data_IF_599931854659
#
_entry.id   IF_599931854659
#
_cell.length_a   1.000
_cell.length_b   1.000
_cell.length_c   1.000
_cell.angle_alpha   90.00
_cell.angle_beta   90.00
_cell.angle_gamma   90.00
#
_symmetry.space_group_name_H-M   'P 1'
#
loop_
_entity.id
_entity.type
_entity.pdbx_description
1 polymer ?
#
# COMPACT_ATOMS: atom_id res chain seq x y z
N UNK A 1 24.97 -5.97 -1.78
CA UNK A 1 23.92 -5.26 -0.59
C UNK A 1 24.31 -3.65 -0.81
N UNK A 2 25.35 -3.25 -0.78
CA UNK A 2 25.51 -1.67 -0.80
C UNK A 2 24.80 -1.03 -1.91
N UNK A 3 24.97 -1.88 -3.19
CA UNK A 3 24.07 -0.85 -4.75
C UNK A 3 22.85 -1.11 -4.10
N UNK A 4 21.76 -1.68 -3.21
CA UNK A 4 20.78 -1.69 -3.46
C UNK A 4 19.89 -0.94 -1.37
N UNK A 5 20.30 -1.21 -1.03
CA UNK A 5 20.43 -0.27 0.32
C UNK A 5 20.03 1.13 0.16
N UNK A 6 19.91 2.41 -0.93
CA UNK A 6 18.97 3.21 -0.49
C UNK A 6 17.39 2.76 -0.86
N UNK A 7 17.40 1.91 -2.18
CA UNK A 7 16.04 1.09 -1.81
C UNK A 7 15.16 0.97 -0.78
N UNK A 8 16.14 -0.13 -0.17
CA UNK A 8 15.84 -0.85 0.78
C UNK A 8 15.39 0.35 2.10
N UNK A 9 16.12 1.59 2.22
CA UNK A 9 15.91 1.92 2.73
C UNK A 9 15.06 3.09 3.06
N UNK A 10 14.57 3.72 0.85
CA UNK A 10 13.34 4.21 1.20
C UNK A 10 12.57 3.35 1.31
N UNK A 11 12.10 1.91 1.04
CA UNK A 11 10.88 1.25 1.12
C UNK A 11 10.57 0.97 2.42
N UNK A 12 11.76 0.97 3.45
CA UNK A 12 11.04 0.48 5.06
C UNK A 12 10.53 1.87 5.31
N UNK A 13 11.16 3.20 5.03
CA UNK A 13 10.86 4.59 5.48
C UNK A 13 9.17 4.10 4.95
N UNK A 14 8.91 4.68 3.86
CA UNK A 14 7.93 4.36 3.61
C UNK A 14 6.05 3.67 3.85
N UNK A 15 7.23 2.34 4.21
CA UNK A 15 6.42 1.47 5.29
C UNK A 15 6.01 1.76 6.37
N UNK A 16 6.86 2.39 7.40
CA UNK A 16 6.49 2.45 8.61
C UNK A 16 5.93 3.58 8.68
N UNK A 17 6.27 4.62 7.55
CA UNK A 17 5.42 6.01 8.10
C UNK A 17 4.02 5.44 7.46
N UNK A 18 3.73 5.04 6.78
CA UNK A 18 2.27 4.84 6.09
C UNK A 18 1.62 4.11 7.37
N UNK A 19 2.23 3.19 8.11
CA UNK A 19 1.77 2.26 9.34
C UNK A 19 1.71 2.99 9.99
N UNK A 20 2.24 4.03 10.32
CA UNK A 20 2.06 5.21 11.86
C UNK A 20 0.48 6.11 11.28
N UNK A 21 1.08 7.21 9.90
CA UNK A 21 0.05 7.62 8.73
C UNK A 21 -1.39 7.61 8.86
N UNK A 22 -1.66 6.08 8.67
CA UNK A 22 -3.26 5.37 8.29
C UNK A 22 -3.99 5.58 9.87
N UNK A 23 -3.21 6.46 11.12
CA UNK A 23 -3.97 6.70 12.59
C UNK A 23 -4.68 7.90 12.27
N UNK A 24 -4.15 9.10 11.23
CA UNK A 24 -4.62 10.42 10.89
C UNK A 24 -5.71 10.35 10.10
N UNK A 25 -6.58 10.83 10.44
CA UNK A 25 -7.98 10.60 9.26
C UNK A 25 -8.14 12.08 8.25
N UNK A 26 -8.35 12.01 7.40
CA UNK A 26 -8.67 13.40 6.25
C UNK A 26 -9.93 13.08 5.83
N UNK A 27 -10.78 14.27 5.33
CA UNK A 27 -11.88 13.94 4.60
C UNK A 27 -12.87 13.45 5.85
N UNK A 28 -13.42 13.92 6.94
CA UNK A 28 -14.08 12.96 7.83
C UNK A 28 -14.41 11.64 7.79
N UNK A 29 -12.93 11.20 7.58
CA UNK A 29 -12.94 9.65 7.67
C UNK A 29 -12.46 8.93 6.87
N UNK A 30 -12.66 9.53 5.57
CA UNK A 30 -12.87 9.07 4.43
C UNK A 30 -11.62 8.36 3.79
N UNK A 31 -10.82 9.29 4.36
CA UNK A 31 -9.15 8.64 3.84
C UNK A 31 -7.84 8.99 5.01
N UNK A 32 -7.16 7.83 5.01
CA UNK A 32 -5.80 8.48 5.83
C UNK A 32 -4.59 9.12 5.33
N UNK A 33 -3.84 9.61 6.09
CA UNK A 33 -2.67 10.29 5.40
C UNK A 33 -1.68 8.55 5.01
N UNK A 34 -1.85 7.91 5.76
CA UNK A 34 -1.32 6.44 4.91
C UNK A 34 -1.47 5.96 3.60
N UNK A 35 -2.96 6.67 3.01
CA UNK A 35 -3.52 6.31 1.80
C UNK A 35 -2.06 6.96 0.60
N UNK A 36 -1.78 8.57 1.22
CA UNK A 36 -0.85 9.18 0.40
C UNK A 36 0.77 8.62 0.19
N UNK A 37 1.18 7.74 1.39
CA UNK A 37 2.22 7.91 1.62
C UNK A 37 2.69 5.91 1.01
N UNK A 38 1.61 5.49 1.31
CA UNK A 38 1.77 3.88 0.86
C UNK A 38 2.31 4.15 -1.11
N UNK A 39 1.30 4.64 -1.79
CA UNK A 39 1.65 4.54 -3.06
C UNK A 39 2.64 5.12 -3.68
N UNK A 40 3.94 5.53 -3.01
CA UNK A 40 5.16 5.98 -3.06
C UNK A 40 6.01 4.61 -3.04
N UNK A 41 5.54 3.72 -2.32
CA UNK A 41 6.36 2.33 -2.39
C UNK A 41 6.53 1.44 -3.66
N UNK A 42 5.14 1.89 -4.65
CA UNK A 42 5.51 1.45 -5.94
C UNK A 42 6.46 2.28 -6.76
N UNK A 43 6.79 3.57 -6.55
CA UNK A 43 7.54 4.37 -7.56
C UNK A 43 9.18 3.20 -7.00
N UNK A 44 9.31 3.27 -5.11
CA UNK A 44 10.41 2.64 -4.91
C UNK A 44 10.93 1.49 -5.80
N UNK A 45 9.71 0.85 -5.80
CA UNK A 45 9.93 -0.90 -7.09
C UNK A 45 10.14 -0.47 -8.04
N UNK A 46 9.41 0.23 -8.82
CA UNK A 46 9.72 0.73 -10.52
C UNK A 46 10.88 0.88 -10.34
N UNK A 47 11.79 1.82 -9.48
CA UNK A 47 12.89 2.66 -9.72
C UNK A 47 13.87 1.64 -9.66
N UNK A 48 13.55 0.32 -8.56
CA UNK A 48 14.85 -0.54 -8.10
C UNK A 48 14.53 -1.60 -9.81
N UNK A 49 13.25 -1.71 -10.02
CA UNK A 49 13.43 -2.57 -10.69
C UNK A 49 14.05 -2.23 -12.10
N UNK A 50 13.71 -0.88 -12.97
CA UNK A 50 14.44 -0.44 -13.37
C UNK A 50 15.94 0.09 -13.77
N UNK A 51 16.22 0.31 -12.85
CA UNK A 51 17.89 0.70 -12.87
C UNK A 51 18.44 -1.08 -11.95
N UNK A 52 18.38 -1.97 -11.36
CA UNK A 52 19.39 -3.08 -11.01
C UNK A 52 17.98 -4.39 -10.99
N UNK A 53 17.09 -4.39 -12.03
CA UNK A 53 16.31 -5.63 -12.39
C UNK A 53 15.32 -5.99 -11.16
N UNK A 54 14.52 -7.07 -11.60
CA UNK A 54 13.54 -7.52 -11.28
C UNK A 54 13.76 -8.13 -9.77
N UNK A 55 15.30 -9.22 -9.72
CA UNK A 55 15.62 -9.52 -8.73
C UNK A 55 16.04 -8.63 -7.27
N UNK A 56 16.72 -7.51 -7.82
CA UNK A 56 16.94 -6.20 -6.74
C UNK A 56 15.60 -5.69 -6.15
N UNK A 57 14.42 -5.74 -7.00
CA UNK A 57 13.37 -4.86 -6.50
C UNK A 57 12.58 -6.28 -5.51
N UNK A 58 12.72 -7.65 -5.96
CA UNK A 58 12.10 -8.56 -5.26
C UNK A 58 12.92 -8.15 -3.79
N UNK A 59 13.94 -8.32 -3.32
CA UNK A 59 14.97 -7.92 -2.24
C UNK A 59 14.48 -6.83 -1.28
N UNK A 60 14.04 -5.63 -2.24
CA UNK A 60 13.51 -4.54 -1.29
C UNK A 60 12.24 -4.81 -0.90
N UNK A 61 11.31 -4.98 -1.91
CA UNK A 61 10.12 -5.81 -1.34
C UNK A 61 10.01 -6.16 -0.01
N UNK A 62 10.85 -7.37 -0.23
CA UNK A 62 11.33 -8.95 1.01
C UNK A 62 11.35 -7.76 2.17
N UNK A 63 12.40 -7.13 2.24
CA UNK A 63 12.84 -6.00 3.15
C UNK A 63 11.65 -5.16 3.77
N UNK A 64 10.93 -4.74 2.95
CA UNK A 64 9.53 -3.89 2.99
C UNK A 64 8.74 -4.64 3.56
N UNK A 65 8.44 -5.58 3.41
CA UNK A 65 7.17 -7.06 4.28
C UNK A 65 7.76 -7.33 5.40
N UNK A 66 8.85 -7.34 5.74
CA UNK A 66 9.76 -7.97 7.01
C UNK A 66 9.27 -6.63 7.89
N UNK A 67 10.09 -5.18 7.24
CA UNK A 67 9.81 -4.60 8.03
C UNK A 67 8.39 -4.03 8.59
N UNK A 68 6.97 -3.68 7.37
CA UNK A 68 5.68 -3.89 7.59
C UNK A 68 5.29 -4.95 8.60
N UNK A 69 5.52 -5.96 8.63
CA UNK A 69 5.03 -7.17 9.62
C UNK A 69 5.55 -6.64 11.03
N UNK A 70 7.20 -6.23 11.01
CA UNK A 70 7.29 -5.82 12.57
C UNK A 70 6.64 -4.65 13.01
N UNK A 71 6.35 -3.37 12.15
CA UNK A 71 5.82 -2.56 12.77
C UNK A 71 4.18 -2.67 12.84
N UNK A 72 3.30 -4.09 12.25
CA UNK A 72 1.99 -3.88 12.28
C UNK A 72 2.22 -4.75 13.63
N UNK A 73 2.83 -5.77 13.60
CA UNK A 73 2.84 -6.55 15.33
C UNK A 73 3.08 -5.50 16.65
N UNK A 74 4.75 -4.71 16.36
CA UNK A 74 4.42 -3.55 17.42
C UNK A 74 3.34 -2.71 17.55
N UNK A 75 2.59 -2.26 16.76
CA UNK A 75 1.44 -1.59 16.11
C UNK A 75 0.12 -2.93 17.23
N UNK A 76 -0.14 -3.50 17.04
CA UNK A 76 -0.93 -4.50 17.61
C UNK A 76 -0.78 -4.25 19.28
N UNK A 77 0.29 -4.40 19.61
CA UNK A 77 0.23 -4.39 20.93
C UNK A 77 0.33 -3.05 21.73
N UNK A 78 -0.11 -1.62 20.98
CA UNK A 78 0.12 -0.28 21.13
C UNK A 78 -1.55 -0.02 21.12
N UNK A 79 -2.29 -0.03 22.67
CA UNK A 79 -3.56 0.53 22.76
C UNK A 79 -3.82 1.94 22.23
N UNK A 80 -4.78 1.93 22.08
CA UNK A 80 -4.94 3.60 21.56
C UNK A 80 -6.44 3.77 22.17
N UNK A 81 -7.02 4.82 22.89
CA UNK A 81 -8.00 5.05 23.05
C UNK A 81 -9.21 6.01 22.41
N UNK A 82 -10.11 5.90 21.72
CA UNK A 82 -10.83 6.61 21.20
C UNK A 82 -12.46 6.27 21.13
N UNK A 83 -13.62 7.32 21.30
CA UNK A 83 -14.95 7.36 21.75
C UNK A 83 -15.26 6.69 22.96
N UNK A 84 -14.42 6.43 23.85
CA UNK A 84 -14.65 5.63 25.00
C UNK A 84 -14.21 4.09 25.18
N UNK A 85 -13.40 3.66 23.73
CA UNK A 85 -13.12 2.24 23.60
C UNK A 85 -11.66 2.28 23.39
N UNK A 86 -10.85 1.06 23.79
CA UNK A 86 -9.69 0.80 23.84
C UNK A 86 -9.48 -0.14 22.67
N UNK A 87 -8.66 -0.20 21.59
CA UNK A 87 -8.35 -1.00 20.54
C UNK A 87 -7.30 -0.53 20.57
N UNK A 88 -6.38 -1.83 19.59
CA UNK A 88 -5.06 -1.96 19.14
C UNK A 88 -4.52 -0.61 17.77
N UNK A 89 -3.54 -0.21 18.12
CA UNK A 89 -3.34 0.63 17.04
C UNK A 89 -3.32 -0.06 15.50
N UNK A 90 -2.89 -1.26 15.62
CA UNK A 90 -2.92 -2.09 14.07
C UNK A 90 -3.91 -3.56 14.80
N UNK A 91 -5.06 -3.67 13.85
CA UNK A 91 -6.02 -4.81 14.18
C UNK A 91 -5.49 -5.72 13.09
N UNK A 92 -5.40 -7.07 13.65
CA UNK A 92 -5.25 -8.22 13.21
C UNK A 92 -5.10 -8.28 12.05
N UNK A 93 -6.57 -8.27 11.34
CA UNK A 93 -6.81 -8.24 10.18
C UNK A 93 -5.94 -7.37 9.25
N UNK A 94 -6.08 -6.42 9.60
CA UNK A 94 -5.34 -5.26 8.73
C UNK A 94 -4.18 -5.25 8.41
N UNK A 95 -3.06 -6.31 9.79
CA UNK A 95 -1.87 -7.05 9.20
C UNK A 95 -2.10 -7.55 8.42
N UNK A 96 -2.92 -9.03 8.45
CA UNK A 96 -2.64 -9.79 7.76
C UNK A 96 -2.87 -9.00 6.32
N UNK A 97 -4.03 -8.03 5.92
CA UNK A 97 -4.60 -8.15 4.66
C UNK A 97 -3.49 -6.94 4.11
N UNK A 98 -2.89 -6.38 4.85
CA UNK A 98 -1.33 -5.25 4.74
C UNK A 98 -0.43 -6.46 3.83
N UNK A 99 -0.24 -7.13 4.47
CA UNK A 99 0.81 -8.30 4.46
C UNK A 99 0.57 -8.75 2.90
N UNK A 100 -0.20 -9.23 2.79
CA UNK A 100 -0.96 -10.16 1.80
C UNK A 100 -1.08 -9.36 0.47
N UNK A 101 -1.48 -8.37 0.54
CA UNK A 101 -2.12 -7.51 -0.66
C UNK A 101 -0.21 -6.88 -0.65
N UNK A 102 0.50 -6.07 -0.12
CA UNK A 102 1.69 -5.73 -0.47
C UNK A 102 2.51 -6.47 -0.85
N UNK A 103 2.75 -7.53 -0.20
CA UNK A 103 3.62 -8.99 -1.17
C UNK A 103 2.72 -9.32 -2.30
N UNK A 104 1.71 -9.60 -2.89
CA UNK A 104 1.44 -9.57 -4.26
C UNK A 104 1.19 -8.55 -5.14
N UNK A 105 0.56 -7.90 -4.53
CA UNK A 105 1.09 -6.05 -5.27
C UNK A 105 2.06 -5.60 -6.04
N UNK A 106 2.91 -5.93 -5.20
CA UNK A 106 4.22 -5.45 -5.42
C UNK A 106 5.19 -6.39 -6.56
N UNK A 107 4.95 -8.14 -6.08
CA UNK A 107 5.57 -8.79 -6.81
C UNK A 107 4.68 -9.06 -8.30
N UNK A 108 3.50 -8.64 -8.39
CA UNK A 108 2.81 -8.41 -9.93
C UNK A 108 3.50 -7.27 -10.42
N UNK A 109 3.73 -6.32 -9.51
CA UNK A 109 4.11 -4.40 -10.05
C UNK A 109 5.30 -4.92 -11.03
N UNK A 110 6.25 -5.73 -9.79
CA UNK A 110 7.79 -5.89 -10.63
C UNK A 110 7.50 -6.76 -11.81
N UNK A 111 6.75 -8.01 -12.27
CA UNK A 111 6.32 -8.82 -13.28
C UNK A 111 5.64 -8.19 -14.67
N UNK A 112 4.73 -7.19 -14.31
CA UNK A 112 4.00 -6.51 -15.29
C UNK A 112 5.32 -5.32 -15.85
N UNK A 113 6.39 -4.77 -14.76
CA UNK A 113 6.77 -3.87 -15.15
C UNK A 113 8.00 -4.54 -16.05
N UNK A 114 8.33 -5.48 -15.77
CA UNK A 114 9.51 -6.39 -16.25
C UNK A 114 9.24 -6.86 -17.74
N UNK A 115 7.92 -6.93 -17.88
CA UNK A 115 7.37 -7.02 -19.44
C UNK A 115 6.50 -5.91 -20.13
N UNK A 116 6.70 -4.94 -19.51
CA UNK A 116 6.59 -3.44 -20.30
C UNK A 116 7.69 -2.79 -20.31
N UNK A 117 9.07 -3.08 -20.12
CA UNK A 117 10.48 -2.36 -19.97
C UNK A 117 10.90 -1.54 -21.13
N UNK A 118 10.98 -2.00 -22.34
CA UNK A 118 11.35 -2.47 -23.24
C UNK A 118 10.37 -0.54 -24.21
N UNK A 119 9.44 -1.19 -23.66
CA UNK A 119 8.41 0.22 -24.51
C UNK A 119 8.74 1.70 -24.25
N UNK A 120 7.91 2.70 -24.14
CA UNK A 120 7.88 3.83 -23.61
C UNK A 120 8.22 4.49 -22.38
N UNK A 121 9.29 5.51 -21.51
CA UNK A 121 9.70 5.11 -20.09
C UNK A 121 8.58 5.05 -19.08
N UNK A 122 7.25 5.78 -19.50
CA UNK A 122 6.21 5.89 -18.91
C UNK A 122 5.61 4.69 -18.73
N UNK A 123 5.74 3.97 -20.11
CA UNK A 123 4.63 2.62 -20.34
C UNK A 123 4.46 1.54 -18.43
N UNK A 124 5.80 1.10 -18.74
CA UNK A 124 6.45 0.37 -17.77
C UNK A 124 5.74 0.73 -16.28
N UNK A 125 6.31 2.23 -15.41
CA UNK A 125 5.57 2.73 -14.54
C UNK A 125 4.34 2.43 -14.38
N UNK A 126 3.49 3.39 -15.16
CA UNK A 126 2.10 3.42 -15.15
C UNK A 126 1.14 2.55 -15.51
N UNK A 127 1.85 1.66 -15.95
CA UNK A 127 1.09 -0.07 -16.31
C UNK A 127 1.52 -0.71 -15.17
N UNK A 128 2.01 -1.13 -14.55
CA UNK A 128 2.71 -2.05 -13.22
C UNK A 128 1.97 -1.39 -12.30
N UNK A 129 2.42 0.36 -11.88
CA UNK A 129 1.59 0.45 -10.75
C UNK A 129 -0.14 0.58 -10.89
N UNK A 130 -0.87 0.33 -12.25
CA UNK A 130 -2.46 0.63 -11.89
C UNK A 130 -2.99 -0.82 -11.62
N UNK A 131 -1.82 -1.91 -12.00
CA UNK A 131 -2.24 -3.03 -12.28
C UNK A 131 -2.13 -3.38 -10.83
N UNK A 132 -0.96 -3.09 -10.46
CA UNK A 132 -0.31 -3.58 -8.97
C UNK A 132 -1.30 -2.92 -7.73
N UNK A 133 -1.43 -1.65 -7.54
CA UNK A 133 -2.78 -0.93 -6.85
C UNK A 133 -3.84 -1.74 -7.29
N UNK A 134 -4.33 -1.53 -8.11
CA UNK A 134 -5.87 -2.56 -8.15
C UNK A 134 -6.00 -3.16 -7.49
N UNK A 135 -4.58 -4.50 -7.63
CA UNK A 135 -4.56 -6.03 -7.12
C UNK A 135 -4.69 -5.77 -5.50
N UNK A 136 -3.53 -4.87 -5.13
CA UNK A 136 -3.53 -4.53 -3.59
C UNK A 136 -4.90 -4.00 -2.91
N UNK A 137 -5.99 -3.04 -3.78
CA UNK A 137 -6.92 -2.97 -3.18
C UNK A 137 -7.87 -3.99 -2.83
N UNK A 138 -7.87 -4.62 -3.90
CA UNK A 138 -8.72 -5.49 -3.77
C UNK A 138 -8.65 -6.50 -2.55
N UNK A 139 -7.25 -6.89 -3.08
CA UNK A 139 -7.01 -8.17 -2.04
C UNK A 139 -7.09 -7.53 -0.16
N UNK A 140 -6.28 -6.29 0.38
CA UNK A 140 -6.50 -5.71 1.25
C UNK A 140 -7.75 -5.30 1.65
N UNK A 141 -8.72 -4.82 0.99
CA UNK A 141 -9.75 -4.56 1.51
C UNK A 141 -10.97 -5.24 2.04
N UNK A 142 -10.57 -6.73 0.88
CA UNK A 142 -11.47 -7.88 0.98
C UNK A 142 -10.95 -8.53 2.50
N UNK A 143 -9.35 -9.10 2.52
CA UNK A 143 -9.30 -9.19 3.79
C UNK A 143 -9.47 -8.69 5.35
N UNK A 144 -9.28 -7.23 4.99
CA UNK A 144 -9.32 -6.47 6.06
C UNK A 144 -10.56 -6.39 6.68
N UNK A 145 -11.52 -5.89 5.42
CA UNK A 145 -12.87 -5.51 5.99
C UNK A 145 -14.41 -6.11 6.07
N UNK A 146 -14.20 -7.42 4.63
CA UNK A 146 -15.62 -7.92 3.85
C UNK A 146 -15.86 -8.81 5.20
N UNK A 147 -17.05 -9.25 5.16
CA UNK A 147 -17.63 -9.85 6.42
C UNK A 147 -17.55 -11.37 6.34
N UNK A 148 -17.31 -11.90 4.87
CA UNK A 148 -16.78 -13.12 4.21
C UNK A 148 -15.78 -13.76 5.39
N UNK A 149 -14.84 -12.76 5.87
CA UNK A 149 -13.75 -13.34 6.46
C UNK A 149 -13.45 -13.05 8.22
N UNK A 150 -14.88 -12.73 8.73
CA UNK A 150 -15.07 -12.35 10.44
C UNK A 150 -15.20 -14.03 10.81
N UNK A 151 -15.65 -15.00 10.15
CA UNK A 151 -15.02 -16.24 10.38
C UNK A 151 -13.94 -16.62 11.27
N UNK A 152 -12.76 -16.19 10.56
CA UNK A 152 -11.86 -16.42 10.74
C UNK A 152 -10.89 -16.24 12.61
N UNK A 153 -11.80 -14.94 12.73
CA UNK A 153 -11.46 -15.30 14.42
C UNK A 153 -12.31 -13.98 15.28
N UNK A 154 -13.30 -14.12 15.95
CA UNK A 154 -14.56 -13.53 16.20
C UNK A 154 -13.95 -11.98 16.48
N UNK A 155 -13.02 -12.31 17.89
CA UNK A 155 -11.77 -10.92 18.16
C UNK A 155 -11.23 -9.78 17.12
N UNK A 156 -10.77 -10.86 16.26
CA UNK A 156 -10.08 -9.90 15.06
C UNK A 156 -10.83 -9.50 14.24
N UNK A 157 -12.61 -9.41 13.90
CA UNK A 157 -13.53 -9.27 13.68
C UNK A 157 -14.21 -7.79 14.10
N UNK A 158 -14.19 -8.04 15.45
CA UNK A 158 -14.86 -6.83 16.05
C UNK A 158 -13.86 -5.89 16.20
N UNK A 159 -12.62 -5.62 15.54
CA UNK A 159 -11.64 -4.72 15.71
C UNK A 159 -11.80 -3.88 14.80
N UNK A 160 -12.81 -4.58 13.66
CA UNK A 160 -13.16 -3.84 12.35
C UNK A 160 -14.40 -4.27 11.49
N UNK A 161 -15.02 -4.32 12.41
CA UNK A 161 -16.80 -4.45 12.25
C UNK A 161 -17.45 -3.07 11.75
N UNK A 162 -16.97 -1.74 12.39
CA UNK A 162 -17.61 -0.61 11.88
C UNK A 162 -17.02 -0.11 10.44
N UNK A 163 -16.13 -0.85 10.07
CA UNK A 163 -15.94 -0.97 8.52
C UNK A 163 -17.22 -1.86 7.35
N UNK A 164 -18.04 -2.43 7.97
CA UNK A 164 -18.86 -2.86 7.48
C UNK A 164 -20.85 -2.43 7.75
N UNK A 165 -20.34 -1.68 8.23
CA UNK A 165 -21.90 -0.70 8.30
C UNK A 165 -22.12 -0.12 7.12
N UNK A 166 -23.38 0.06 7.00
CA UNK A 166 -23.76 0.62 5.73
C UNK A 166 -23.93 1.98 5.89
N UNK A 167 -23.05 2.64 4.74
CA UNK A 167 -22.73 3.95 4.56
C UNK A 167 -22.84 4.71 3.05
N UNK A 168 -23.75 5.92 2.84
CA UNK A 168 -23.35 6.00 1.31
C UNK A 168 -21.93 5.97 0.37
N UNK A 169 -22.20 5.76 -0.85
CA UNK A 169 -21.33 5.25 -1.58
C UNK A 169 -20.51 7.04 -1.49
N UNK A 170 -19.39 7.25 -1.47
CA UNK A 170 -18.45 8.10 -1.82
C UNK A 170 -19.01 9.84 -1.33
N UNK A 171 -19.83 9.60 -0.08
CA UNK A 171 -20.61 9.71 1.06
C UNK A 171 -22.19 10.69 -0.28
N UNK A 172 -22.02 10.46 -1.30
CA UNK A 172 -23.29 10.57 -2.29
C UNK A 172 -23.89 9.69 -2.62
N UNK A 173 -23.79 8.77 -2.95
CA UNK A 173 -24.14 7.67 -3.66
C UNK A 173 -25.18 6.88 -2.83
N UNK A 174 -25.39 5.26 -3.21
CA UNK A 174 -26.59 4.17 -2.49
C UNK A 174 -25.72 3.79 -1.22
N UNK A 175 -26.58 3.32 -0.67
CA UNK A 175 -26.04 2.70 0.72
C UNK A 175 -24.94 1.04 0.29
N UNK A 176 -23.74 1.16 0.53
CA UNK A 176 -22.81 0.28 0.47
C UNK A 176 -22.24 0.21 2.40
N UNK A 177 -21.44 -0.97 2.28
CA UNK A 177 -20.61 -1.42 3.52
C UNK A 177 -19.23 -0.07 3.36
N UNK A 178 -18.86 0.36 4.83
CA UNK A 178 -18.47 1.86 4.38
C UNK A 178 -17.00 1.23 3.76
N UNK A 179 -16.44 0.05 3.75
CA UNK A 179 -14.97 -0.28 3.74
C UNK A 179 -14.97 -0.01 2.20
N UNK A 180 -16.15 -0.32 1.24
CA UNK A 180 -16.30 -0.07 -0.63
C UNK A 180 -15.82 1.05 -0.75
N UNK A 181 -16.67 2.06 0.13
CA UNK A 181 -16.59 3.74 0.14
C UNK A 181 -14.86 3.90 0.55
N UNK A 182 -14.38 3.73 1.52
CA UNK A 182 -12.96 3.39 1.48
C UNK A 182 -12.36 3.34 0.12
N UNK A 183 -12.20 1.81 -0.11
CA UNK A 183 -11.52 1.13 -0.79
C UNK A 183 -11.25 2.05 -2.26
N UNK A 184 -12.46 2.36 -2.82
CA UNK A 184 -12.71 3.40 -3.47
C UNK A 184 -11.80 4.33 -3.70
N UNK A 185 -12.01 5.05 -2.82
CA UNK A 185 -11.10 6.05 -2.02
C UNK A 185 -9.59 6.30 -2.50
N UNK A 186 -9.42 5.60 -1.28
CA UNK A 186 -8.01 4.99 -1.38
C UNK A 186 -7.14 4.81 -2.73
N UNK A 187 -7.96 4.23 -3.07
CA UNK A 187 -7.62 3.47 -5.21
C UNK A 187 -7.63 4.59 -6.20
N UNK A 188 -8.17 5.48 -5.80
CA UNK A 188 -8.21 6.66 -6.52
C UNK A 188 -7.13 8.12 -5.87
N UNK A 189 -7.01 8.12 -4.76
CA UNK A 189 -5.55 8.53 -4.60
C UNK A 189 -4.70 7.68 -4.70
N UNK A 190 -4.29 6.21 -4.81
CA UNK A 190 -2.94 5.45 -5.61
C UNK A 190 -2.71 6.10 -6.56
N UNK A 191 -4.29 6.20 -7.90
CA UNK A 191 -3.76 6.32 -9.38
C UNK A 191 -3.61 8.00 -9.49
N UNK A 192 -3.88 8.49 -8.66
CA UNK A 192 -3.39 10.06 -8.69
C UNK A 192 -2.38 10.56 -8.39
N UNK A 193 -1.84 9.72 -7.24
CA UNK A 193 0.02 9.33 -6.78
C UNK A 193 0.71 8.62 -7.94
N UNK A 194 0.40 7.74 -8.92
CA UNK A 194 1.06 7.24 -9.67
C UNK A 194 1.13 7.58 -10.87
N UNK A 195 0.11 8.84 -11.38
CA UNK A 195 0.30 9.59 -12.34
C UNK A 195 1.44 10.63 -12.30
N UNK A 196 1.41 11.25 -10.44
CA UNK A 196 2.60 12.31 -10.52
C UNK A 196 4.17 11.67 -10.19
N UNK A 197 4.08 11.02 -9.65
CA UNK A 197 5.04 9.69 -9.61
C UNK A 197 5.99 9.56 -10.66
N UNK A 198 5.21 9.77 -12.01
CA UNK A 198 5.96 9.69 -13.48
C UNK A 198 6.53 10.46 -13.46
N UNK A 199 6.65 12.02 -13.05
CA UNK A 199 7.56 13.21 -13.12
C UNK A 199 9.20 12.68 -11.73
N UNK A 200 9.26 12.30 -10.78
CA UNK A 200 10.31 12.00 -10.09
C UNK A 200 10.58 10.50 -10.58
N UNK A 201 10.03 9.34 -10.66
CA UNK A 201 10.65 8.23 -11.45
C UNK A 201 11.16 8.84 -12.77
N UNK A 202 11.23 9.32 -13.93
CA UNK A 202 11.88 9.69 -14.96
C UNK A 202 13.13 10.50 -14.45
N UNK A 203 13.12 11.55 -13.76
CA UNK A 203 14.16 12.50 -13.10
C UNK A 203 15.27 11.73 -12.13
N UNK A 204 14.58 10.46 -11.46
CA UNK A 204 15.82 9.42 -10.89
C UNK A 204 16.57 8.85 -11.45
N UNK A 205 15.63 7.75 -12.34
CA UNK A 205 16.12 6.96 -13.19
C UNK A 205 17.15 7.43 -14.04
N UNK A 206 16.69 8.61 -15.15
CA UNK A 206 17.58 9.39 -15.69
C UNK A 206 18.74 9.86 -15.38
N UNK A 207 19.31 10.53 -14.21
CA UNK A 207 20.00 10.52 -13.42
C UNK A 207 21.03 9.36 -12.83
N UNK A 208 20.29 8.35 -12.84
CA UNK A 208 21.32 7.20 -12.22
C UNK A 208 21.79 6.57 -13.32
N UNK A 209 20.98 5.97 -14.44
CA UNK A 209 21.69 5.63 -15.60
C UNK A 209 22.94 6.25 -16.89
N UNK A 210 22.29 7.68 -16.41
CA UNK A 210 23.67 8.89 -16.86
C UNK A 210 25.13 8.47 -16.56
N UNK A 211 24.82 7.92 -14.50
CA UNK A 211 26.09 7.99 -14.25
C UNK A 211 26.99 6.69 -14.35
N UNK A 212 26.02 6.05 -14.99
CA UNK A 212 26.84 4.41 -15.15
C UNK A 212 26.92 4.06 -16.34
N UNK A 213 26.87 5.39 -17.20
CA UNK A 213 27.36 5.03 -18.94
C UNK A 213 28.79 6.09 -18.61
#
# INVERSE_FOLDING_TARGET
MTRILPGVLAMATIVVASNILVQFLLLDGLLTWGAFTYPLAFLVTDIMNRVYGAAAARRVVFSGLVVGIICSLIGSQIMLQGDGYEYPAVALRIAIGSATAFLVAQLLDIAVFDRLRDGSWWKAPLGSTLVGSTVDTIIFFSIAFASVFNGLSASAAEEVIWAQDAAPFLNIGPMVPLWVTLAVADWGVKLSIALLALVPFRIIVGRIMARTV
#
